data_IF_125405788874
#
_entry.id   IF_125405788874
#
_cell.length_a   1.000
_cell.length_b   1.000
_cell.length_c   1.000
_cell.angle_alpha   90.00
_cell.angle_beta   90.00
_cell.angle_gamma   90.00
#
_symmetry.space_group_name_H-M   'P 1'
#
loop_
_entity.id
_entity.type
_entity.pdbx_description
1 polymer ?
#
# COMPACT_ATOMS: atom_id res chain seq x y z
N UNK A 1 62.63 -2.62 14.81
CA UNK A 1 62.43 -2.17 13.48
C UNK A 1 60.44 -1.96 13.60
N UNK A 2 60.17 -0.79 13.57
CA UNK A 2 58.93 -0.31 13.36
C UNK A 2 58.23 -0.84 12.31
N UNK A 3 56.53 -1.07 12.52
CA UNK A 3 55.72 -0.52 11.98
C UNK A 3 54.60 -1.45 12.40
N UNK A 4 53.88 -0.87 13.02
CA UNK A 4 52.33 -1.10 13.36
C UNK A 4 51.96 -0.80 12.34
N UNK A 5 51.23 -1.91 11.66
CA UNK A 5 50.39 -2.04 10.15
C UNK A 5 48.74 -1.60 10.75
N UNK A 6 48.63 -0.13 10.76
CA UNK A 6 47.33 0.49 10.58
C UNK A 6 46.41 0.19 9.60
N UNK A 7 45.18 -0.08 9.83
CA UNK A 7 44.07 -0.65 9.20
C UNK A 7 43.93 -1.57 8.51
N UNK A 8 42.44 -1.50 9.48
CA UNK A 8 41.08 -2.06 8.20
C UNK A 8 39.80 -1.96 9.15
N UNK A 9 39.80 -0.82 9.13
CA UNK A 9 38.17 -0.58 10.09
C UNK A 9 37.50 -0.57 8.32
N UNK A 10 37.25 -1.38 8.26
CA UNK A 10 35.88 -2.10 7.08
C UNK A 10 34.75 -1.48 7.91
N UNK A 11 34.29 -0.50 7.43
CA UNK A 11 33.40 0.62 7.87
C UNK A 11 32.75 -0.48 6.31
N UNK A 12 31.46 -1.44 6.86
CA UNK A 12 30.45 -1.87 6.31
C UNK A 12 29.19 -0.69 6.25
N UNK A 13 29.62 -0.22 5.06
CA UNK A 13 28.50 0.65 5.00
C UNK A 13 27.44 -0.50 4.51
N UNK A 14 26.75 -0.49 5.49
CA UNK A 14 25.17 -1.01 5.53
C UNK A 14 24.19 0.04 4.42
N UNK A 15 24.43 -0.01 3.19
CA UNK A 15 23.32 1.12 1.92
C UNK A 15 22.13 0.59 2.78
N UNK A 16 21.63 1.36 3.73
CA UNK A 16 20.25 1.85 3.75
C UNK A 16 19.70 2.09 2.38
N UNK A 17 19.27 1.43 1.71
CA UNK A 17 18.43 1.72 0.88
C UNK A 17 16.86 1.82 1.11
N UNK A 18 16.53 3.19 1.43
CA UNK A 18 15.51 3.63 1.80
C UNK A 18 14.40 2.87 1.20
N UNK A 19 13.88 1.91 1.82
CA UNK A 19 12.38 0.81 0.72
C UNK A 19 11.48 1.76 0.46
N UNK A 20 11.82 2.45 -0.74
CA UNK A 20 10.33 2.64 -1.32
C UNK A 20 9.21 1.86 -1.21
N UNK A 21 7.78 2.52 -0.36
CA UNK A 21 7.43 1.76 -0.13
C UNK A 21 6.18 2.04 -1.27
N UNK A 22 5.88 0.74 -2.28
CA UNK A 22 4.75 1.09 -2.74
C UNK A 22 3.76 1.53 -2.32
N UNK A 23 3.23 2.49 -2.40
CA UNK A 23 1.79 2.41 -1.56
C UNK A 23 0.76 2.19 -2.77
N UNK A 24 0.02 0.88 -2.67
CA UNK A 24 -1.10 1.24 -3.10
C UNK A 24 -2.73 1.58 -2.65
N UNK A 25 -3.65 1.88 -3.55
CA UNK A 25 -4.64 2.11 -2.98
C UNK A 25 -5.69 1.07 -2.96
N UNK A 26 -6.28 0.98 -1.77
CA UNK A 26 -7.31 0.56 -1.26
C UNK A 26 -8.61 0.80 -0.86
N UNK A 27 -9.45 0.77 -1.64
CA UNK A 27 -10.89 0.72 -1.62
C UNK A 27 -11.76 0.21 0.01
N UNK A 28 -12.67 0.92 0.79
CA UNK A 28 -13.58 0.55 2.13
C UNK A 28 -14.61 0.95 1.98
N UNK A 29 -15.47 0.38 3.08
CA UNK A 29 -16.82 1.20 3.76
C UNK A 29 -16.48 1.77 4.63
N UNK A 30 -16.71 3.16 4.91
CA UNK A 30 -16.87 3.84 5.73
C UNK A 30 -18.15 3.64 6.67
N UNK A 31 -18.24 4.18 8.17
CA UNK A 31 -19.38 3.78 9.20
C UNK A 31 -20.72 4.33 8.63
N UNK A 32 -20.31 5.44 7.93
CA UNK A 32 -21.87 6.03 7.25
C UNK A 32 -22.22 5.08 5.60
N UNK A 33 -21.40 4.06 5.21
CA UNK A 33 -21.92 3.23 4.14
C UNK A 33 -21.61 3.91 3.21
N UNK A 34 -20.38 4.56 3.18
CA UNK A 34 -19.95 5.56 1.55
C UNK A 34 -18.24 4.57 1.53
N UNK A 35 -17.90 4.35 0.14
CA UNK A 35 -17.27 3.90 -0.56
C UNK A 35 -15.71 4.59 -0.56
N UNK A 36 -15.11 4.59 0.69
CA UNK A 36 -13.67 5.62 0.48
C UNK A 36 -12.56 5.18 0.36
N UNK A 37 -11.50 5.62 -0.30
CA UNK A 37 -10.22 4.94 -0.70
C UNK A 37 -9.25 5.49 0.41
N UNK A 38 -8.32 4.78 0.84
CA UNK A 38 -7.16 5.01 1.36
C UNK A 38 -5.38 3.93 0.85
N UNK A 39 -4.51 4.70 0.83
CA UNK A 39 -3.26 4.73 1.03
C UNK A 39 -2.63 3.57 1.55
N UNK A 40 -1.79 2.54 1.25
CA UNK A 40 -1.35 1.49 2.19
C UNK A 40 -0.24 0.73 1.60
N UNK A 41 0.76 0.13 2.38
CA UNK A 41 1.79 -0.96 1.76
C UNK A 41 1.64 -2.24 1.47
N UNK A 42 0.01 -2.57 2.41
CA UNK A 42 -0.48 -3.58 2.54
C UNK A 42 -2.15 -3.85 3.17
N UNK A 43 -2.49 -4.47 2.48
CA UNK A 43 -4.05 -4.74 2.86
C UNK A 43 -4.04 -4.47 5.16
N UNK A 44 -3.56 -5.10 5.20
CA UNK A 44 -3.33 -5.19 6.84
C UNK A 44 -3.22 -3.57 7.31
N UNK A 45 -1.92 -3.44 6.85
CA UNK A 45 -2.14 -1.53 7.29
C UNK A 45 -2.96 -0.58 6.79
N UNK A 46 -3.61 -0.90 5.67
CA UNK A 46 -4.91 -0.34 4.97
C UNK A 46 -6.39 -0.79 6.00
N UNK A 47 -6.40 -1.60 6.65
CA UNK A 47 -7.28 -2.14 7.60
C UNK A 47 -7.16 -1.27 8.84
N UNK A 48 -5.79 -1.02 9.18
CA UNK A 48 -5.54 -0.44 10.75
C UNK A 48 -5.54 1.26 10.60
N UNK A 49 -5.43 1.66 8.86
CA UNK A 49 -5.48 2.84 9.19
C UNK A 49 -6.32 3.70 8.50
N UNK A 50 -7.40 2.70 7.75
CA UNK A 50 -8.62 3.36 7.06
C UNK A 50 -9.45 4.34 8.25
N UNK A 51 -9.75 5.54 8.07
CA UNK A 51 -10.53 6.22 8.98
C UNK A 51 -12.07 5.98 8.56
N UNK A 52 -12.66 5.85 10.15
CA UNK A 52 -13.98 5.35 10.31
C UNK A 52 -14.47 4.00 9.09
N UNK A 53 -13.23 3.08 9.61
CA UNK A 53 -13.64 1.52 8.87
C UNK A 53 -15.07 1.28 9.63
N UNK A 54 -16.24 0.46 8.38
CA UNK A 54 -17.11 0.51 8.93
C UNK A 54 -16.34 -1.11 10.04
N UNK A 55 -17.45 -1.27 11.42
CA UNK A 55 -17.01 -2.68 11.67
C UNK A 55 -16.76 -4.10 11.11
N UNK A 56 -17.78 -4.24 10.02
CA UNK A 56 -17.43 -5.55 9.10
C UNK A 56 -17.40 -5.18 7.36
N UNK A 57 -16.70 -4.09 7.65
CA UNK A 57 -15.77 -3.56 6.41
C UNK A 57 -14.31 -4.37 6.17
N UNK A 58 -13.86 -5.14 4.92
CA UNK A 58 -13.02 -4.78 5.08
C UNK A 58 -12.17 -3.97 3.78
N UNK A 59 -11.26 -3.92 3.33
CA UNK A 59 -10.36 -3.14 1.99
C UNK A 59 -10.05 -4.52 1.05
N UNK A 60 -10.20 -2.96 -0.11
CA UNK A 60 -10.02 -4.15 -1.54
C UNK A 60 -9.30 -2.85 -2.09
N UNK A 61 -7.94 -4.06 -2.82
CA UNK A 61 -7.17 -3.62 -3.48
C UNK A 61 -7.44 -2.95 -4.77
N UNK A 62 -7.29 -2.14 -5.21
CA UNK A 62 -7.58 -1.02 -6.79
C UNK A 62 -6.51 -1.58 -7.22
N UNK A 63 -6.47 -1.94 -8.11
CA UNK A 63 -5.13 -2.58 -9.40
C UNK A 63 -5.46 -1.89 -10.31
N UNK A 64 -6.31 -1.12 -11.04
CA UNK A 64 -6.62 -0.52 -12.41
C UNK A 64 -7.75 -0.07 -12.16
N UNK A 65 -7.82 1.42 -12.73
CA UNK A 65 -9.51 2.27 -12.87
C UNK A 65 -9.64 1.92 -14.22
N UNK A 66 -9.33 1.10 -15.07
CA UNK A 66 -9.53 0.94 -16.59
C UNK A 66 -11.12 0.28 -16.74
N UNK A 67 -11.46 -0.79 -15.52
CA UNK A 67 -13.04 -1.24 -16.27
C UNK A 67 -14.40 0.17 -15.27
N UNK A 68 -14.40 0.63 -16.51
CA UNK A 68 -16.03 1.68 -16.58
C UNK A 68 -16.63 0.83 -16.81
N UNK A 69 -16.67 -0.12 -16.83
CA UNK A 69 -18.25 -1.30 -16.98
C UNK A 69 -19.34 -0.98 -15.52
N UNK A 70 -19.84 0.15 -15.88
CA UNK A 70 -20.49 0.09 -15.01
C UNK A 70 -21.57 -1.34 -14.76
N UNK A 71 -21.64 -1.75 -13.80
CA UNK A 71 -22.08 -3.39 -13.32
C UNK A 71 -23.45 -3.16 -13.87
N UNK A 72 -23.95 -3.80 -14.90
CA UNK A 72 -25.31 -3.57 -15.93
C UNK A 72 -25.44 -2.91 -17.40
N UNK A 73 -23.99 -2.32 -17.72
CA UNK A 73 -24.43 -1.83 -19.26
C UNK A 73 -24.70 -3.10 -20.09
N UNK A 74 -24.33 -4.38 -19.94
CA UNK A 74 -24.28 -5.10 -21.06
C UNK A 74 -26.35 -5.43 -20.59
N UNK A 75 -27.11 -4.37 -20.52
CA UNK A 75 -28.73 -5.15 -20.88
C UNK A 75 -28.76 -4.54 -22.36
N UNK A 76 -28.69 -5.51 -23.35
CA UNK A 76 -29.56 -5.18 -24.75
C UNK A 76 -30.39 -4.44 -24.39
N UNK A 77 -30.95 -3.16 -24.18
CA UNK A 77 -32.44 -2.70 -24.90
C UNK A 77 -32.84 -3.58 -26.01
N UNK A 78 -34.03 -3.67 -25.36
CA UNK A 78 -35.08 -4.66 -26.53
C UNK A 78 -35.10 -4.33 -28.12
#
# INVERSE_FOLDING_TARGET
MKTTFLGMVALAAIIAVPSLSLAATFAYVNQSGEVMTTEAASANEALMTAPNLGTHSGVMLINSSTDSEVVGDRVNGV
#
